data_IF_908177664121
#
_entry.id   IF_908177664121
#
_cell.length_a   1.000
_cell.length_b   1.000
_cell.length_c   1.000
_cell.angle_alpha   90.00
_cell.angle_beta   90.00
_cell.angle_gamma   90.00
#
_symmetry.space_group_name_H-M   'P 1'
#
loop_
_entity.id
_entity.type
_entity.pdbx_description
1 polymer ?
#
# COMPACT_ATOMS: atom_id res chain seq x y z
N UNK A 1 -10.34 -23.78 -4.80
CA UNK A 1 -10.25 -22.65 -3.81
C UNK A 1 -11.17 -21.26 -4.35
N UNK A 2 -12.02 -21.14 -4.42
CA UNK A 2 -12.86 -20.22 -5.28
C UNK A 2 -12.95 -18.85 -4.07
N UNK A 3 -11.85 -17.99 -4.27
CA UNK A 3 -12.19 -16.70 -3.47
C UNK A 3 -14.04 -16.08 -3.72
N UNK A 4 -14.46 -16.37 -3.46
CA UNK A 4 -15.72 -15.54 -4.07
C UNK A 4 -16.09 -14.12 -3.24
N UNK A 5 -15.33 -13.88 -2.56
CA UNK A 5 -15.30 -12.61 -1.38
C UNK A 5 -14.41 -11.47 -2.37
N UNK A 6 -13.71 -11.67 -2.73
CA UNK A 6 -12.48 -10.56 -3.60
C UNK A 6 -12.07 -10.73 -4.64
N UNK A 7 -12.32 -9.39 -5.09
CA UNK A 7 -11.77 -9.24 -6.54
C UNK A 7 -10.64 -8.60 -6.66
N UNK A 8 -10.01 -9.38 -7.24
CA UNK A 8 -8.39 -8.67 -7.50
C UNK A 8 -8.92 -7.67 -9.15
N UNK A 9 -8.41 -6.51 -8.85
CA UNK A 9 -8.83 -5.59 -9.85
C UNK A 9 -7.41 -4.66 -10.01
N UNK A 10 -7.73 -3.96 -11.12
CA UNK A 10 -6.13 -2.81 -11.04
C UNK A 10 -6.93 -1.54 -9.78
N UNK A 11 -6.07 -1.22 -9.89
CA UNK A 11 -5.81 0.11 -8.55
C UNK A 11 -6.62 0.91 -9.35
N UNK A 12 -7.77 1.80 -8.43
CA UNK A 12 -8.08 2.99 -9.28
C UNK A 12 -7.75 4.52 -8.36
N UNK A 13 -7.66 6.15 -8.63
CA UNK A 13 -7.81 6.74 -8.06
C UNK A 13 -7.98 6.91 -6.80
N UNK A 14 -9.44 6.35 -6.78
CA UNK A 14 -10.87 5.98 -5.17
C UNK A 14 -10.29 5.01 -4.23
N UNK A 15 -9.19 4.15 -4.62
CA UNK A 15 -8.75 3.01 -3.68
C UNK A 15 -7.51 3.71 -3.03
N UNK A 16 -7.28 5.02 -3.25
CA UNK A 16 -5.90 5.19 -2.68
C UNK A 16 -5.81 5.36 -1.10
N UNK A 17 -7.26 5.68 -0.42
CA UNK A 17 -7.60 6.15 0.73
C UNK A 17 -6.82 4.59 1.53
N UNK A 18 -8.22 3.55 1.19
CA UNK A 18 -7.79 2.55 1.25
C UNK A 18 -6.53 1.67 1.36
N UNK A 19 -6.00 1.92 0.16
CA UNK A 19 -4.41 1.53 -0.01
C UNK A 19 -3.64 1.72 0.85
N UNK A 20 -3.79 3.56 0.99
CA UNK A 20 -2.93 4.19 2.20
C UNK A 20 -3.05 3.41 3.75
N UNK A 21 -4.54 3.39 3.85
CA UNK A 21 -4.66 2.58 5.47
C UNK A 21 -3.70 0.81 5.71
N UNK A 22 -3.98 0.41 4.45
CA UNK A 22 -3.57 -0.89 4.24
C UNK A 22 -1.79 -1.11 4.69
N UNK A 23 -1.39 0.30 3.77
CA UNK A 23 0.16 0.34 3.89
C UNK A 23 0.33 0.69 5.12
N UNK A 24 -0.31 1.62 6.08
CA UNK A 24 0.37 2.21 6.99
C UNK A 24 0.45 1.36 8.11
N UNK A 25 -1.11 0.17 8.21
CA UNK A 25 -1.18 -0.49 9.24
C UNK A 25 -0.21 -1.82 8.82
N UNK A 26 0.10 -2.30 7.57
CA UNK A 26 1.27 -3.42 7.33
C UNK A 26 2.33 -2.70 7.72
N UNK A 27 2.72 -1.72 7.83
CA UNK A 27 4.44 -1.29 8.48
C UNK A 27 4.36 -0.85 10.08
N UNK A 28 3.17 -0.54 10.53
CA UNK A 28 3.05 -0.78 12.20
C UNK A 28 3.18 -1.94 12.54
N UNK A 29 2.68 -3.02 11.94
CA UNK A 29 2.23 -4.16 13.00
C UNK A 29 2.76 -5.54 12.35
N UNK A 30 3.57 -5.06 11.21
CA UNK A 30 4.41 -6.13 10.00
C UNK A 30 5.72 -5.84 10.27
N UNK A 31 6.23 -4.51 10.13
CA UNK A 31 7.74 -4.27 10.17
C UNK A 31 8.55 -4.24 11.22
N UNK A 32 8.01 -4.64 12.90
CA UNK A 32 8.62 -4.26 13.75
C UNK A 32 10.29 -4.61 14.13
N UNK A 33 10.65 -5.90 12.66
CA UNK A 33 12.31 -6.65 12.85
C UNK A 33 13.05 -5.01 12.45
N UNK A 34 12.27 -4.20 11.27
CA UNK A 34 12.76 -3.62 10.60
C UNK A 34 13.34 -1.88 11.81
N UNK A 35 11.97 -1.43 11.99
CA UNK A 35 12.04 -0.73 12.85
C UNK A 35 12.17 -0.57 14.36
N UNK A 36 12.21 -2.21 14.74
CA UNK A 36 12.93 -2.28 16.06
C UNK A 36 12.02 -2.10 17.31
N UNK A 37 10.54 -1.49 16.47
CA UNK A 37 9.52 -0.90 17.93
C UNK A 37 10.09 0.69 18.18
N UNK A 38 10.60 0.84 17.40
CA UNK A 38 11.25 2.67 17.57
C UNK A 38 10.38 3.27 17.18
N UNK A 39 9.51 4.21 17.67
CA UNK A 39 8.50 5.21 17.49
C UNK A 39 8.49 6.13 16.43
N UNK A 40 9.77 6.68 16.46
CA UNK A 40 10.61 7.75 15.63
C UNK A 40 10.35 7.38 14.10
N UNK A 41 11.12 5.91 13.82
CA UNK A 41 11.43 5.69 12.79
C UNK A 41 10.45 4.88 12.21
N UNK A 42 9.53 4.47 13.06
CA UNK A 42 7.76 4.14 12.36
C UNK A 42 7.32 5.71 11.53
N UNK A 43 7.33 6.49 12.44
CA UNK A 43 6.76 7.68 12.28
C UNK A 43 7.29 8.59 11.55
N UNK A 44 8.49 8.58 10.95
CA UNK A 44 9.04 8.83 9.75
C UNK A 44 8.79 8.19 8.56
N UNK A 45 8.87 6.92 8.77
CA UNK A 45 8.03 5.69 7.71
C UNK A 45 6.60 6.27 6.85
N UNK A 46 6.57 6.66 8.28
CA UNK A 46 4.63 6.84 7.47
C UNK A 46 4.64 8.70 6.88
N UNK A 47 4.78 9.38 7.25
CA UNK A 47 5.30 10.70 7.13
C UNK A 47 4.50 11.14 5.76
N UNK A 48 5.44 10.30 4.78
CA UNK A 48 5.03 9.87 3.41
C UNK A 48 4.04 9.73 2.97
N UNK A 49 3.12 8.58 3.66
CA UNK A 49 2.30 7.56 3.45
C UNK A 49 0.37 8.27 3.27
N UNK A 50 0.57 9.39 2.17
CA UNK A 50 -0.55 9.98 2.35
C UNK A 50 -1.55 9.43 1.18
N UNK A 51 -2.93 9.52 0.98
CA UNK A 51 -3.55 9.15 -0.29
C UNK A 51 -3.05 10.28 -1.22
N UNK A 52 -3.03 10.69 -1.27
CA UNK A 52 -2.20 11.82 -2.29
C UNK A 52 -1.19 11.84 -2.78
N UNK A 53 -0.21 11.07 -2.18
CA UNK A 53 1.03 10.57 -2.38
C UNK A 53 0.94 8.97 -3.01
N UNK A 54 -0.15 8.15 -2.55
CA UNK A 54 -1.16 7.17 -3.00
C UNK A 54 -1.14 6.80 -4.27
N UNK A 55 -2.18 8.40 -4.52
CA UNK A 55 -2.46 8.26 -5.87
C UNK A 55 -1.85 8.70 -6.76
N UNK A 56 -0.53 8.93 -6.69
CA UNK A 56 0.60 9.12 -7.44
C UNK A 56 0.88 8.36 -7.45
N UNK A 57 0.87 6.96 -6.62
CA UNK A 57 1.46 5.98 -7.30
C UNK A 57 0.53 4.96 -8.09
N UNK A 58 -0.53 5.29 -7.90
CA UNK A 58 -1.60 3.98 -8.92
C UNK A 58 -1.43 4.99 -9.97
N UNK A 59 -1.34 6.22 -10.01
CA UNK A 59 -1.27 6.85 -11.54
C UNK A 59 -0.17 6.90 -12.29
N UNK A 60 1.25 7.23 -11.33
CA UNK A 60 2.32 6.64 -12.29
C UNK A 60 3.03 5.61 -12.35
N UNK A 61 3.96 5.38 -13.34
CA UNK A 61 5.22 4.32 -13.62
C UNK A 61 6.40 4.72 -12.78
N UNK A 62 6.55 4.46 -11.71
CA UNK A 62 8.01 4.74 -11.53
C UNK A 62 8.92 4.12 -12.09
N UNK A 63 9.36 4.40 -12.93
CA UNK A 63 10.61 3.30 -14.07
C UNK A 63 11.62 3.61 -13.52
N UNK A 64 12.25 2.96 -12.02
CA UNK A 64 13.01 2.73 -11.39
C UNK A 64 13.54 1.24 -10.46
N UNK A 65 12.60 0.47 -10.55
CA UNK A 65 12.53 -0.72 -10.12
C UNK A 65 11.80 -1.88 -11.29
N UNK A 66 11.97 -2.63 -12.02
CA UNK A 66 11.81 -3.85 -12.58
C UNK A 66 10.70 -4.80 -11.38
N UNK A 67 10.12 -4.79 -11.26
CA UNK A 67 8.80 -5.88 -10.46
C UNK A 67 7.75 -5.52 -11.87
N UNK A 68 7.75 -6.50 -12.76
CA UNK A 68 6.78 -6.60 -13.66
C UNK A 68 5.56 -7.46 -12.79
N UNK A 69 5.32 -6.11 -11.82
CA UNK A 69 3.97 -6.55 -11.10
C UNK A 69 2.71 -6.01 -11.65
N UNK A 70 1.71 -6.75 -11.91
CA UNK A 70 0.67 -6.74 -12.19
C UNK A 70 -0.46 -5.75 -11.33
N UNK A 71 -0.73 -4.35 -11.09
CA UNK A 71 -1.38 -3.74 -10.64
C UNK A 71 -2.77 -3.65 -9.82
N UNK A 72 -2.45 -5.06 -9.22
CA UNK A 72 -4.03 -5.72 -8.99
C UNK A 72 -4.23 -5.12 -7.18
N UNK A 73 -5.21 -4.84 -7.04
CA UNK A 73 -6.11 -4.63 -5.65
C UNK A 73 -6.99 -5.41 -5.43
N UNK A 74 -6.98 -6.27 -3.87
CA UNK A 74 -7.67 -6.82 -3.58
C UNK A 74 -8.73 -6.35 -2.94
N UNK A 75 -10.13 -6.36 -3.66
CA UNK A 75 -11.31 -5.26 -3.50
C UNK A 75 -12.46 -6.32 -2.45
N UNK A 76 -12.49 -6.56 -1.17
CA UNK A 76 -13.95 -6.87 -0.63
C UNK A 76 -15.12 -6.13 -1.25
N UNK A 77 -16.18 -6.90 -1.23
CA UNK A 77 -17.56 -6.64 -1.81
C UNK A 77 -18.34 -5.92 -0.53
#
# INVERSE_FOLDING_TARGET
MEYSDFKVRDALLEDAADATFVLRESMCQLCHVDHKNDSGQASGWLVNKTPQLCCHFTSYVFGGLLAKGTRTMVVKQ
#
